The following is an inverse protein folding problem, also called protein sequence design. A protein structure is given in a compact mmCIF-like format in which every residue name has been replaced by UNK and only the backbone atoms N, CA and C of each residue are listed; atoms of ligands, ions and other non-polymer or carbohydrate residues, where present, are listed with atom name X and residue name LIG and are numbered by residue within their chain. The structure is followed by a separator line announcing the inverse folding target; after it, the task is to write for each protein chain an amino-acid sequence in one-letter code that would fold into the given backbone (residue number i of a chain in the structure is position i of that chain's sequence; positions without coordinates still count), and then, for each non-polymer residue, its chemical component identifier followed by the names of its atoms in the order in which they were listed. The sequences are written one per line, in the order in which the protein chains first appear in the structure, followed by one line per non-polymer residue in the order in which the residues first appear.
data_IF_076035158273
#
_entry.id   IF_076035158273
#
_cell.length_a   1.000
_cell.length_b   1.000
_cell.length_c   1.000
_cell.angle_alpha   90.00
_cell.angle_beta   90.00
_cell.angle_gamma   90.00
#
_symmetry.space_group_name_H-M   'P 1'
#
loop_
_entity.id
_entity.type
_entity.pdbx_description
1 polymer ?
#
# COMPACT_ATOMS: atom_id res chain seq x y z
N UNK A 1 -14.75 15.42 -9.31
CA UNK A 1 -14.03 14.05 -8.78
C UNK A 1 -13.77 12.68 -10.08
N UNK A 2 -12.53 12.42 -10.36
CA UNK A 2 -12.26 11.83 -11.46
C UNK A 2 -11.01 10.81 -11.38
N UNK A 3 -11.14 9.60 -12.14
CA UNK A 3 -9.91 8.70 -12.14
C UNK A 3 -8.50 9.57 -12.28
N UNK A 4 -7.63 8.94 -11.24
CA UNK A 4 -6.23 9.48 -12.09
C UNK A 4 -5.29 8.61 -12.96
N UNK A 5 -5.50 8.98 -14.05
CA UNK A 5 -4.38 8.20 -15.00
C UNK A 5 -3.08 8.74 -15.06
N UNK A 6 -2.18 8.42 -16.28
CA UNK A 6 -0.69 8.04 -15.94
C UNK A 6 -0.89 9.87 -16.42
N UNK A 7 -1.08 10.40 -16.69
CA UNK A 7 -0.97 11.67 -17.08
C UNK A 7 -1.13 12.55 -16.11
N UNK A 8 -1.52 12.20 -14.51
CA UNK A 8 -1.21 13.36 -13.56
C UNK A 8 -0.56 12.22 -12.66
N UNK A 9 0.59 11.19 -13.32
CA UNK A 9 1.60 10.31 -12.18
C UNK A 9 2.44 11.50 -11.50
N UNK A 10 3.08 12.70 -11.91
CA UNK A 10 3.59 13.68 -10.88
C UNK A 10 3.36 14.37 -10.26
N UNK A 11 1.90 14.87 -10.36
CA UNK A 11 0.68 15.38 -9.66
C UNK A 11 0.64 14.30 -8.05
N UNK A 12 0.54 12.80 -8.82
CA UNK A 12 -0.25 11.88 -7.65
C UNK A 12 0.77 12.00 -6.72
N UNK A 13 2.48 11.61 -7.27
CA UNK A 13 3.49 11.56 -6.55
C UNK A 13 3.77 12.59 -5.40
N UNK A 14 3.30 13.94 -6.41
CA UNK A 14 4.06 15.30 -5.43
C UNK A 14 3.34 15.46 -4.17
N UNK A 15 1.70 14.48 -4.32
CA UNK A 15 0.58 15.34 -3.11
C UNK A 15 1.19 13.80 -2.07
N UNK A 16 1.62 12.89 -2.55
CA UNK A 16 2.49 11.09 -1.68
C UNK A 16 3.67 12.33 -0.94
N UNK A 17 4.73 12.71 -1.83
CA UNK A 17 5.42 13.40 -1.25
C UNK A 17 5.40 14.39 -0.08
N UNK A 18 4.14 15.26 -0.59
CA UNK A 18 3.98 16.25 0.33
C UNK A 18 3.49 15.63 1.74
N UNK A 19 2.56 14.51 1.94
CA UNK A 19 1.51 14.46 2.63
C UNK A 19 2.82 13.71 3.86
N UNK A 20 3.52 12.84 3.41
CA UNK A 20 4.25 11.84 4.11
C UNK A 20 5.52 12.47 4.17
N UNK A 21 5.81 13.76 3.87
CA UNK A 21 7.32 14.83 4.47
C UNK A 21 8.40 14.17 3.71
N UNK A 22 8.26 13.09 2.41
CA UNK A 22 9.77 12.92 2.03
C UNK A 22 10.15 13.91 1.34
N UNK A 23 11.58 14.11 1.82
CA UNK A 23 12.17 14.75 0.88
C UNK A 23 13.17 14.24 0.35
N UNK A 24 13.79 15.15 -0.71
CA UNK A 24 14.79 15.07 -1.44
C UNK A 24 15.73 14.48 -0.72
N UNK A 25 16.28 14.85 -0.01
CA UNK A 25 17.57 14.44 1.19
C UNK A 25 17.24 13.18 2.00
N UNK A 26 16.36 12.81 2.32
CA UNK A 26 15.70 11.52 2.43
C UNK A 26 16.40 10.41 1.15
N UNK A 27 15.48 10.81 0.43
CA UNK A 27 15.61 9.71 -0.83
C UNK A 27 16.64 9.73 -1.22
N UNK A 28 17.52 11.04 -1.16
CA UNK A 28 19.28 10.93 -1.78
C UNK A 28 20.19 10.03 -0.64
N UNK A 29 19.91 9.76 0.36
CA UNK A 29 20.15 9.02 1.46
C UNK A 29 20.10 7.92 1.48
N UNK A 30 19.46 7.01 0.75
CA UNK A 30 19.14 5.41 0.59
C UNK A 30 19.52 5.30 -1.16
N UNK A 31 19.82 6.50 -1.99
CA UNK A 31 20.41 6.11 -3.04
C UNK A 31 19.29 6.18 -4.34
N UNK A 32 18.15 6.65 -3.77
CA UNK A 32 16.97 7.05 -4.66
C UNK A 32 16.39 7.99 -5.20
N UNK A 33 16.46 8.67 -6.32
CA UNK A 33 16.09 9.41 -7.37
C UNK A 33 14.65 9.32 -7.70
N UNK A 34 13.84 10.71 -7.21
CA UNK A 34 12.41 10.69 -8.07
C UNK A 34 11.82 9.91 -9.16
N UNK A 35 12.73 10.24 -10.11
CA UNK A 35 12.15 9.51 -11.48
C UNK A 35 12.68 8.13 -11.36
N UNK A 36 12.73 7.78 -10.38
CA UNK A 36 13.05 6.03 -10.48
C UNK A 36 12.31 5.59 -9.24
N UNK A 37 11.59 6.36 -8.18
CA UNK A 37 10.61 6.07 -7.68
C UNK A 37 9.38 6.20 -8.32
N UNK A 38 8.76 7.15 -9.36
CA UNK A 38 7.56 7.09 -9.94
C UNK A 38 7.81 6.15 -11.21
N UNK A 39 8.81 5.66 -11.57
CA UNK A 39 8.94 4.48 -12.70
C UNK A 39 8.72 2.98 -12.25
N UNK A 40 9.59 3.15 -10.43
CA UNK A 40 9.01 1.72 -10.50
C UNK A 40 7.58 1.52 -9.50
N UNK A 41 6.68 2.61 -9.15
CA UNK A 41 5.27 2.68 -8.90
C UNK A 41 4.10 2.42 -10.11
N UNK A 42 5.04 2.63 -10.95
CA UNK A 42 4.22 2.82 -12.19
C UNK A 42 3.25 1.89 -12.69
N UNK A 43 4.13 0.74 -12.70
CA UNK A 43 3.42 -1.00 -13.42
C UNK A 43 2.36 -0.96 -12.22
N UNK A 44 2.28 -0.66 -10.65
CA UNK A 44 1.76 -0.79 -9.86
C UNK A 44 0.65 -0.06 -9.72
N UNK A 45 0.48 0.95 -10.07
CA UNK A 45 -0.45 2.15 -10.10
C UNK A 45 -0.86 1.95 -11.39
N UNK A 46 -1.10 1.55 -12.65
CA UNK A 46 -1.68 0.70 -13.65
C UNK A 46 -2.43 -0.34 -12.94
N UNK A 47 -2.36 -0.86 -11.80
CA UNK A 47 -3.36 -1.91 -11.65
C UNK A 47 -4.42 -1.64 -10.25
N UNK A 48 -3.87 -0.43 -9.95
CA UNK A 48 -4.66 0.27 -8.91
C UNK A 48 -5.78 1.11 -9.54
N UNK A 49 -7.13 0.90 -8.77
CA UNK A 49 -7.56 2.03 -8.57
C UNK A 49 -7.49 3.28 -8.28
N UNK A 50 -7.32 4.42 -8.99
CA UNK A 50 -6.53 5.32 -8.48
C UNK A 50 -8.06 6.55 -8.53
N UNK A 51 -8.34 7.62 -7.82
CA UNK A 51 -9.54 8.37 -7.82
C UNK A 51 -8.79 9.54 -7.14
N UNK A 52 -8.83 10.71 -7.69
CA UNK A 52 -8.22 11.84 -7.20
C UNK A 52 -9.81 12.92 -7.30
N UNK A 53 -9.85 13.95 -6.45
CA UNK A 53 -10.34 15.72 -6.30
C UNK A 53 -9.77 16.59 -7.34
N UNK A 54 -10.06 17.03 -8.21
CA UNK A 54 -9.04 18.36 -8.76
C UNK A 54 -9.77 19.52 -9.08
N UNK A 55 -9.00 20.47 -8.66
CA UNK A 55 -9.16 21.79 -8.73
C UNK A 55 -8.64 22.56 -9.93
N UNK A 56 -9.51 22.61 -11.36
CA UNK A 56 -9.33 22.72 -12.39
C UNK A 56 -8.87 21.12 -13.32
N UNK A 57 -6.97 21.52 -13.21
CA UNK A 57 -6.50 20.44 -13.79
C UNK A 57 -5.41 20.33 -12.67
N UNK A 58 -5.73 20.82 -11.42
CA UNK A 58 -4.57 20.53 -10.14
C UNK A 58 -5.21 19.51 -9.44
N UNK A 59 -4.14 18.18 -8.79
CA UNK A 59 -4.72 17.16 -8.43
C UNK A 59 -4.88 17.99 -7.04
N UNK A 60 -5.59 17.99 -6.14
CA UNK A 60 -5.71 18.01 -4.67
C UNK A 60 -6.14 17.32 -4.05
N UNK A 61 -6.85 16.36 -4.13
CA UNK A 61 -7.06 14.78 -2.59
C UNK A 61 -7.53 13.90 -3.82
N UNK A 62 -6.49 12.73 -3.28
CA UNK A 62 -6.57 11.49 -3.86
C UNK A 62 -6.32 10.11 -2.84
N UNK A 63 -7.08 8.96 -3.35
CA UNK A 63 -6.87 8.02 -2.54
C UNK A 63 -5.93 6.73 -4.00
N UNK A 64 -5.89 6.12 -3.42
CA UNK A 64 -5.84 4.31 -4.22
C UNK A 64 -6.14 3.03 -3.62
N UNK A 65 -6.68 2.44 -4.70
CA UNK A 65 -7.24 0.88 -4.02
C UNK A 65 -6.72 0.03 -4.94
N UNK A 66 -5.52 -1.01 -3.84
CA UNK A 66 -4.55 -1.78 -4.89
C UNK A 66 -5.68 -3.33 -5.01
N UNK A 67 -5.71 -3.96 -6.07
CA UNK A 67 -6.97 -5.34 -6.00
C UNK A 67 -5.46 -6.22 -5.32
N UNK A 68 -5.93 -6.78 -4.28
CA UNK A 68 -5.62 -7.72 -3.63
C UNK A 68 -6.36 -9.03 -3.21
N UNK A 69 -5.77 -10.10 -2.46
CA UNK A 69 -6.30 -10.99 -1.63
C UNK A 69 -6.11 -10.95 -0.44
N UNK A 70 -6.79 -11.71 0.32
CA UNK A 70 -6.92 -12.11 1.74
C UNK A 70 -7.05 -13.62 1.68
N UNK A 71 -6.46 -13.88 2.65
CA UNK A 71 -7.08 -15.49 3.17
C UNK A 71 -7.42 -15.42 4.44
N UNK A 72 -8.36 -15.92 5.17
CA UNK A 72 -9.43 -15.95 6.25
C UNK A 72 -9.97 -16.96 6.53
N UNK A 73 -9.55 -17.82 7.32
CA UNK A 73 -9.92 -18.89 7.93
C UNK A 73 -9.87 -20.00 6.59
N UNK A 74 -8.60 -20.28 6.20
CA UNK A 74 -8.72 -20.78 5.28
C UNK A 74 -9.11 -20.38 3.62
N UNK A 75 -10.05 -19.86 3.61
CA UNK A 75 -10.89 -19.16 2.55
C UNK A 75 -10.10 -18.04 2.15
N UNK A 76 -9.99 -17.65 0.11
CA UNK A 76 -9.30 -16.38 -0.09
C UNK A 76 -10.55 -15.52 -0.39
N UNK A 77 -10.37 -14.72 -0.04
CA UNK A 77 -11.43 -12.95 -0.59
C UNK A 77 -10.61 -12.17 -1.51
N UNK A 78 -11.13 -11.80 -2.23
CA UNK A 78 -10.97 -10.52 -3.19
C UNK A 78 -10.96 -9.26 -2.27
N UNK A 79 -9.87 -8.27 -2.32
CA UNK A 79 -9.72 -7.44 -1.17
C UNK A 79 -8.99 -6.14 -1.78
N UNK A 80 -9.37 -5.03 -0.85
CA UNK A 80 -8.87 -3.88 -1.99
C UNK A 80 -7.78 -3.15 -0.67
N UNK A 81 -6.87 -3.49 -0.67
CA UNK A 81 -5.40 -2.38 -0.14
C UNK A 81 -5.65 -1.43 -0.65
N UNK A 82 -5.73 -0.29 0.29
CA UNK A 82 -6.48 0.81 0.19
C UNK A 82 -5.26 2.02 0.66
N UNK A 83 -4.30 3.16 0.38
CA UNK A 83 -3.16 3.76 0.10
C UNK A 83 -3.43 4.75 -0.32
N UNK A 84 -2.02 5.48 -0.51
CA UNK A 84 -2.17 6.72 -1.04
C UNK A 84 -2.95 8.24 -0.64
N UNK A 85 -3.96 8.18 0.68
CA UNK A 85 -4.83 9.17 1.22
C UNK A 85 -4.13 10.12 1.36
N UNK A 86 -4.25 11.54 1.01
CA UNK A 86 -3.50 12.56 1.00
C UNK A 86 -4.67 13.54 -0.05
N UNK A 87 -4.25 14.81 0.64
CA UNK A 87 -5.25 16.37 0.90
C UNK A 87 -4.70 17.11 1.14
N UNK A 88 -4.23 17.90 0.34
CA UNK A 88 -3.19 19.33 0.44
C UNK A 88 -4.32 20.46 1.49
N UNK A 89 -3.20 20.88 2.65
CA UNK A 89 -3.75 21.57 3.70
C UNK A 89 -4.88 22.47 3.52
N UNK A 90 -5.09 23.23 2.51
CA UNK A 90 -5.66 24.33 1.67
C UNK A 90 -7.12 23.57 1.42
N UNK A 91 -7.06 22.64 1.28
CA UNK A 91 -8.35 21.96 0.72
C UNK A 91 -8.93 20.85 2.06
N UNK A 92 -8.34 21.24 3.17
CA UNK A 92 -8.53 19.87 4.29
C UNK A 92 -9.92 20.98 4.95
N UNK A 93 -10.74 19.74 5.15
CA UNK A 93 -11.82 19.92 6.10
C UNK A 93 -13.41 20.69 4.65
N UNK A 94 -13.24 20.25 3.79
CA UNK A 94 -14.33 20.51 2.86
C UNK A 94 -14.71 18.93 2.46
N UNK A 95 -14.33 18.38 3.06
CA UNK A 95 -15.28 16.66 3.15
C UNK A 95 -14.61 15.66 1.38
N UNK A 96 -13.49 16.44 1.12
CA UNK A 96 -13.05 16.08 -0.15
C UNK A 96 -13.15 14.20 0.24
N UNK A 97 -12.14 14.10 1.08
CA UNK A 97 -11.30 12.80 1.22
C UNK A 97 -12.26 11.94 1.71
N UNK A 98 -13.63 12.24 2.35
CA UNK A 98 -15.03 11.46 3.18
C UNK A 98 -15.86 11.08 1.72
N UNK A 99 -15.94 11.59 0.38
CA UNK A 99 -16.23 11.11 -0.76
C UNK A 99 -15.97 10.15 -1.77
N UNK A 100 -14.22 10.52 -1.68
CA UNK A 100 -13.20 9.62 -2.40
C UNK A 100 -13.29 8.63 -1.78
N UNK A 101 -13.43 8.23 -0.38
CA UNK A 101 -13.18 6.87 0.36
C UNK A 101 -14.74 6.50 -0.04
N UNK A 102 -15.75 7.02 0.40
CA UNK A 102 -17.43 6.21 -0.29
C UNK A 102 -16.94 6.14 -1.41
N UNK A 103 -16.59 6.82 -2.35
CA UNK A 103 -16.05 6.34 -3.78
C UNK A 103 -15.53 4.71 -4.32
N UNK A 104 -14.42 4.95 -3.35
CA UNK A 104 -13.32 4.06 -3.57
C UNK A 104 -13.97 2.74 -3.34
N UNK A 105 -14.97 2.89 -1.53
CA UNK A 105 -15.72 1.75 -1.70
C UNK A 105 -16.70 1.08 -2.08
N UNK A 106 -17.30 2.17 -2.79
CA UNK A 106 -18.40 1.65 -3.98
C UNK A 106 -17.82 1.05 -5.46
N UNK A 107 -16.20 1.85 -5.64
CA UNK A 107 -16.16 0.87 -6.44
C UNK A 107 -15.07 -0.11 -6.05
N UNK A 108 -14.76 -0.62 -5.35
CA UNK A 108 -14.51 -1.82 -4.51
C UNK A 108 -15.69 -2.97 -4.44
N UNK A 109 -16.60 -2.50 -4.33
CA UNK A 109 -18.42 -3.49 -3.97
C UNK A 109 -18.30 -3.83 -5.46
N UNK A 110 -18.35 -3.03 -6.59
CA UNK A 110 -18.83 -3.40 -8.11
C UNK A 110 -17.49 -4.55 -8.68
N UNK A 111 -16.63 -4.12 -7.89
CA UNK A 111 -15.23 -5.52 -8.47
C UNK A 111 -15.31 -6.76 -7.46
N UNK A 112 -15.99 -6.93 -6.70
CA UNK A 112 -16.31 -7.83 -5.66
C UNK A 112 -15.14 -7.96 -4.65
N UNK A 113 -14.85 -6.67 -4.24
CA UNK A 113 -13.66 -6.58 -3.32
C UNK A 113 -14.39 -6.74 -2.26
N UNK A 114 -14.91 -7.43 -0.93
CA UNK A 114 -16.15 -7.05 -0.44
C UNK A 114 -15.05 -6.77 1.38
N UNK A 115 -14.18 -6.63 1.41
CA UNK A 115 -12.89 -6.41 2.59
C UNK A 115 -12.01 -5.22 1.73
N UNK A 116 -11.56 -4.54 3.00
CA UNK A 116 -10.90 -3.27 2.45
C UNK A 116 -9.74 -3.14 3.65
N UNK A 117 -8.82 -3.06 3.32
CA UNK A 117 -7.54 -3.04 4.43
C UNK A 117 -6.47 -1.80 4.44
N UNK A 118 -6.12 -1.48 5.39
CA UNK A 118 -5.07 -0.20 5.47
C UNK A 118 -4.54 -0.51 6.12
N UNK A 119 -3.31 0.55 6.23
CA UNK A 119 -2.55 1.25 7.44
C UNK A 119 -2.29 2.23 7.80
N UNK A 120 -3.24 2.17 8.83
CA UNK A 120 -3.76 3.68 9.36
C UNK A 120 -2.81 4.59 9.72
N UNK A 121 -2.84 6.06 9.11
CA UNK A 121 -1.79 7.15 9.54
C UNK A 121 -3.02 7.57 11.02
N UNK A 122 -4.05 7.52 11.07
CA UNK A 122 -4.60 7.87 12.43
C UNK A 122 -5.95 6.85 12.76
N UNK A 123 -5.68 6.29 13.38
CA UNK A 123 -6.76 5.08 13.94
C UNK A 123 -8.24 5.28 13.96
N UNK A 124 -8.47 6.99 14.97
CA UNK A 124 -9.27 7.37 15.38
C UNK A 124 -10.41 8.05 14.10
N UNK A 125 -9.51 8.25 12.65
CA UNK A 125 -10.08 8.97 11.79
C UNK A 125 -10.74 7.53 10.68
N UNK A 126 -9.55 6.86 10.73
CA UNK A 126 -10.53 6.06 10.33
C UNK A 126 -11.64 4.91 11.04
N UNK A 127 -11.53 4.41 12.17
CA UNK A 127 -12.58 4.40 13.23
C UNK A 127 -13.99 4.55 12.51
N UNK A 128 -14.07 6.39 12.89
CA UNK A 128 -15.38 6.48 12.55
C UNK A 128 -15.75 6.63 11.01
N UNK A 129 -15.19 5.51 10.21
CA UNK A 129 -15.42 5.56 8.67
C UNK A 129 -15.69 3.63 8.92
N UNK A 130 -15.47 3.31 9.50
CA UNK A 130 -16.11 2.43 9.70
C UNK A 130 -15.17 1.30 9.97
N UNK A 131 -13.64 1.46 9.69
CA UNK A 131 -12.35 0.21 9.76
C UNK A 131 -12.41 0.35 11.18
N UNK A 132 -11.79 -1.08 11.41
CA UNK A 132 -11.07 -0.89 12.59
C UNK A 132 -9.67 -2.03 12.72
N UNK A 133 -9.30 -2.03 14.12
CA UNK A 133 -8.14 -2.85 14.28
C UNK A 133 -8.17 -4.10 14.33
N UNK A 134 -7.38 -5.06 13.21
CA UNK A 134 -7.23 -6.66 12.86
C UNK A 134 -5.76 -6.73 12.99
N UNK A 135 -4.87 -6.42 13.18
CA UNK A 135 -3.48 -6.65 13.69
C UNK A 135 -2.19 -5.35 14.27
N UNK A 136 -2.01 -6.18 15.03
CA UNK A 136 -1.08 -4.75 15.48
C UNK A 136 0.20 -5.40 14.73
N UNK A 137 1.55 -4.34 14.73
CA UNK A 137 2.71 -4.36 14.74
C UNK A 137 3.21 -4.21 15.77
N UNK A 138 4.47 -5.64 16.01
CA UNK A 138 5.23 -5.44 16.76
C UNK A 138 7.15 -5.68 16.21
N UNK A 139 7.64 -4.65 16.87
CA UNK A 139 8.82 -4.26 16.68
C UNK A 139 9.81 -5.23 17.89
N UNK A 140 10.92 -5.70 17.10
CA UNK A 140 12.06 -6.00 18.59
C UNK A 140 13.02 -5.06 18.09
N UNK A 141 13.46 -4.81 19.53
CA UNK A 141 14.77 -4.43 19.05
C UNK A 141 16.34 -5.52 20.26
N UNK A 142 16.88 -6.36 18.88
CA UNK A 142 17.61 -7.33 19.38
C UNK A 142 19.08 -6.82 19.55
N UNK A 143 19.55 -7.25 20.75
CA UNK A 143 21.35 -6.68 20.81
C UNK A 143 22.19 -8.16 20.25
N UNK A 144 23.49 -7.95 19.79
CA UNK A 144 23.68 -8.78 18.88
C UNK A 144 24.44 -9.92 19.92
N UNK A 145 24.70 -10.05 21.10
CA UNK A 145 24.77 -10.98 22.29
C UNK A 145 23.49 -11.86 22.46
N UNK A 146 21.86 -11.28 22.54
CA UNK A 146 21.27 -11.98 22.45
C UNK A 146 20.51 -12.46 21.17
N UNK A 147 21.33 -12.40 20.42
CA UNK A 147 20.96 -13.44 18.49
C UNK A 147 21.30 -14.81 19.08
N UNK A 148 20.79 -15.98 18.51
CA UNK A 148 20.69 -17.36 18.79
C UNK A 148 21.85 -17.65 18.00
N UNK A 149 23.24 -17.85 19.15
CA UNK A 149 24.38 -18.59 18.43
C UNK A 149 23.85 -19.60 17.32
N UNK A 150 24.67 -20.08 16.12
CA UNK A 150 25.07 -19.83 15.46
C UNK A 150 24.66 -21.76 15.18
N UNK A 151 23.38 -22.09 14.89
CA UNK A 151 23.20 -23.79 14.80
C UNK A 151 23.28 -24.37 13.31
N UNK A 152 23.99 -25.27 13.25
CA UNK A 152 23.84 -25.99 11.96
C UNK A 152 22.63 -25.97 11.38
N UNK A 153 21.96 -25.50 10.53
CA UNK A 153 20.49 -25.70 9.89
C UNK A 153 20.52 -26.41 8.87
N UNK A 154 19.91 -27.56 8.50
CA UNK A 154 20.22 -28.35 7.01
C UNK A 154 19.66 -27.67 6.22
N UNK A 155 20.66 -27.65 4.95
CA UNK A 155 20.22 -26.54 3.75
C UNK A 155 21.40 -25.47 3.39
N UNK A 156 20.66 -25.13 2.06
CA UNK A 156 21.84 -24.19 1.81
C UNK A 156 21.27 -22.79 1.29
N UNK A 157 22.22 -21.75 1.94
CA UNK A 157 21.95 -20.15 1.47
C UNK A 157 22.04 -19.76 0.36
N UNK A 158 21.61 -19.50 -0.58
CA UNK A 158 21.78 -18.79 -1.95
C UNK A 158 21.37 -17.82 -1.95
N UNK A 159 21.62 -16.94 -3.20
CA UNK A 159 20.82 -15.79 -4.24
C UNK A 159 20.15 -16.29 -4.65
N UNK A 160 18.89 -15.70 -4.96
CA UNK A 160 17.88 -15.81 -6.05
C UNK A 160 17.63 -14.58 -6.53
N UNK A 161 16.92 -14.52 -7.98
CA UNK A 161 16.38 -13.30 -8.45
C UNK A 161 14.69 -13.58 -7.98
N UNK A 162 14.61 -11.96 -7.64
CA UNK A 162 13.73 -11.43 -7.18
C UNK A 162 12.52 -11.57 -8.07
N UNK A 163 12.61 -11.77 -9.27
CA UNK A 163 11.25 -11.61 -10.18
C UNK A 163 11.17 -13.60 -10.69
N UNK A 164 11.97 -14.17 -10.29
CA UNK A 164 12.08 -15.45 -10.19
C UNK A 164 11.30 -16.60 -10.11
N UNK A 165 10.22 -17.63 -10.37
CA UNK A 165 9.41 -18.30 -10.30
C UNK A 165 9.59 -19.02 -9.38
N UNK A 166 10.69 -19.32 -9.02
CA UNK A 166 11.06 -20.05 -7.46
C UNK A 166 10.74 -19.23 -6.28
N UNK A 167 10.84 -17.83 -6.14
CA UNK A 167 10.63 -16.92 -5.01
C UNK A 167 8.85 -17.10 -5.33
N UNK A 168 8.50 -16.71 -6.29
CA UNK A 168 7.01 -16.24 -5.81
C UNK A 168 6.30 -17.54 -5.68
N UNK A 169 6.78 -18.85 -6.16
CA UNK A 169 6.09 -20.05 -5.85
C UNK A 169 6.29 -20.10 -4.11
N UNK A 170 7.57 -19.93 -3.20
CA UNK A 170 7.81 -19.94 -2.19
C UNK A 170 6.98 -18.89 -1.45
N UNK A 171 6.97 -18.29 -2.12
CA UNK A 171 6.15 -16.72 -1.44
C UNK A 171 4.55 -17.61 -1.07
N UNK A 172 3.88 -17.95 -2.61
CA UNK A 172 2.51 -18.46 -2.51
C UNK A 172 2.27 -19.59 -1.21
N UNK A 173 3.51 -20.67 -1.35
CA UNK A 173 3.46 -21.40 -0.20
C UNK A 173 3.09 -20.90 1.11
N UNK A 174 4.43 -19.76 1.29
CA UNK A 174 3.88 -19.09 2.81
C UNK A 174 2.78 -18.44 2.90
N UNK A 175 2.29 -17.78 1.90
CA UNK A 175 0.74 -17.43 2.42
C UNK A 175 -0.32 -17.85 2.07
N UNK A 176 -0.16 -18.96 1.79
CA UNK A 176 -1.33 -19.95 2.13
C UNK A 176 -1.19 -20.70 3.17
N UNK A 177 -0.22 -20.91 3.87
CA UNK A 177 -0.07 -21.42 5.19
C UNK A 177 0.13 -20.41 6.19
N UNK A 178 -0.02 -19.18 6.47
CA UNK A 178 -0.01 -18.12 7.54
C UNK A 178 -1.62 -17.27 7.41
N UNK A 179 -2.27 -17.48 8.42
CA UNK A 179 -3.41 -16.88 8.22
C UNK A 179 -3.82 -15.57 8.64
N UNK A 180 -2.46 -14.81 7.87
CA UNK A 180 -2.26 -13.38 7.68
C UNK A 180 -2.70 -12.70 6.65
N UNK A 181 -2.94 -11.86 6.22
CA UNK A 181 -2.96 -10.97 5.14
C UNK A 181 -2.42 -10.44 4.16
N UNK A 182 -1.83 -11.49 3.22
CA UNK A 182 -0.98 -10.98 1.93
C UNK A 182 -1.49 -10.78 0.62
N UNK A 183 -1.31 -10.01 0.45
CA UNK A 183 -1.50 -9.10 -1.20
C UNK A 183 -0.25 -10.21 -2.40
N UNK A 184 -1.02 -10.94 -3.54
CA UNK A 184 -0.49 -11.01 -4.14
C UNK A 184 -0.27 -10.30 -5.58
N UNK A 185 1.07 -9.76 -5.35
CA UNK A 185 1.33 -8.81 -6.79
C UNK A 185 1.54 -9.92 -7.67
N UNK A 186 0.86 -9.57 -8.96
CA UNK A 186 0.92 -10.16 -10.04
C UNK A 186 2.12 -9.31 -11.13
#
# INVERSE_FOLDING_TARGET
MKPVGSEYMEQYNALLRYVFQVTEQELSSIGWQEREIIRAKFPTMEKADVIGWFDNDTLVSQVAVYPMHVRIFGQTYAMGGLTGVGTYPEYSNMGLMHKLLEQALKNMKERGQDICYLYPYSIPYYRRKGWEIISDKISYEIKDYQLPKNHQVPGDVRRVDTEGEELKETYKRYAMRTPVSYTHLR
#
